data_IF_403566468856
#
_entry.id   IF_403566468856
#
_cell.length_a   1.000
_cell.length_b   1.000
_cell.length_c   1.000
_cell.angle_alpha   90.00
_cell.angle_beta   90.00
_cell.angle_gamma   90.00
#
_symmetry.space_group_name_H-M   'P 1'
#
loop_
_entity.id
_entity.type
_entity.pdbx_description
1 polymer ?
#
# COMPACT_ATOMS: atom_id res chain seq x y z
N UNK A 1 59.71 -3.60 -9.75
CA UNK A 1 59.18 -2.75 -9.01
C UNK A 1 57.75 -3.30 -9.52
N UNK A 2 57.52 -4.22 -8.83
CA UNK A 2 56.59 -3.65 -7.25
C UNK A 2 55.28 -2.65 -7.13
N UNK A 3 54.27 -3.69 -7.09
CA UNK A 3 53.05 -3.61 -6.79
C UNK A 3 51.94 -2.76 -7.54
N UNK A 4 50.88 -3.31 -8.01
CA UNK A 4 50.08 -3.03 -7.18
C UNK A 4 49.10 -4.31 -7.42
N UNK A 5 48.58 -5.16 -6.03
CA UNK A 5 47.98 -6.14 -5.40
C UNK A 5 47.36 -5.82 -4.28
N UNK A 6 45.60 -5.26 -4.82
CA UNK A 6 44.82 -5.49 -4.10
C UNK A 6 43.56 -5.01 -5.03
N UNK A 7 42.51 -5.87 -4.84
CA UNK A 7 41.62 -6.63 -3.68
C UNK A 7 40.13 -6.57 -3.78
N UNK A 8 39.70 -7.33 -4.86
CA UNK A 8 38.26 -7.52 -4.75
C UNK A 8 37.90 -8.18 -5.94
N UNK A 9 38.11 -9.86 -6.12
CA UNK A 9 37.07 -10.77 -7.49
C UNK A 9 35.64 -10.78 -6.91
N UNK A 10 35.06 -9.88 -6.46
CA UNK A 10 33.56 -10.51 -6.01
C UNK A 10 33.09 -11.00 -7.73
N UNK A 11 33.03 -12.41 -6.95
CA UNK A 11 32.39 -13.38 -7.99
C UNK A 11 30.97 -12.92 -8.55
N UNK A 12 31.16 -12.65 -10.06
CA UNK A 12 29.93 -12.29 -10.57
C UNK A 12 28.75 -13.45 -9.89
N UNK A 13 27.08 -12.89 -10.00
CA UNK A 13 26.19 -13.44 -9.69
C UNK A 13 25.71 -14.91 -9.84
N UNK A 14 26.11 -15.16 -11.22
CA UNK A 14 26.18 -16.31 -12.16
C UNK A 14 26.84 -17.54 -11.62
N UNK A 15 28.16 -17.05 -11.36
CA UNK A 15 28.95 -17.88 -10.90
C UNK A 15 28.89 -18.51 -9.25
N UNK A 16 28.47 -17.71 -8.35
CA UNK A 16 27.90 -17.76 -6.83
C UNK A 16 26.81 -18.51 -6.83
N UNK A 17 25.79 -18.20 -7.97
CA UNK A 17 24.25 -18.85 -8.11
C UNK A 17 25.04 -20.50 -8.11
N UNK A 18 25.49 -20.46 -9.30
CA UNK A 18 25.94 -22.26 -9.62
C UNK A 18 26.69 -22.49 -8.47
N UNK A 19 27.77 -22.21 -8.02
CA UNK A 19 28.42 -23.13 -7.00
C UNK A 19 27.56 -23.42 -5.82
N UNK A 20 26.94 -22.49 -5.54
CA UNK A 20 26.19 -23.00 -4.04
C UNK A 20 24.86 -24.19 -4.49
N UNK A 21 24.15 -24.10 -5.49
CA UNK A 21 23.04 -25.09 -6.20
C UNK A 21 23.84 -26.21 -6.36
N UNK A 22 24.68 -26.45 -7.09
CA UNK A 22 26.04 -27.38 -7.22
C UNK A 22 25.77 -27.83 -5.83
N UNK A 23 26.62 -27.13 -4.75
CA UNK A 23 26.87 -27.87 -3.44
C UNK A 23 25.24 -28.71 -3.39
N UNK A 24 24.24 -27.92 -3.05
CA UNK A 24 23.04 -28.24 -2.94
C UNK A 24 22.67 -29.53 -3.65
N UNK A 25 22.55 -29.44 -4.98
CA UNK A 25 22.83 -30.77 -5.49
C UNK A 25 23.84 -32.40 -5.17
N UNK A 26 24.89 -31.86 -5.06
CA UNK A 26 26.27 -32.99 -4.40
C UNK A 26 25.43 -33.63 -3.12
N UNK A 27 24.58 -33.15 -2.56
CA UNK A 27 23.69 -33.30 -1.12
C UNK A 27 23.23 -34.28 -0.80
N UNK A 28 22.14 -33.71 -2.26
CA UNK A 28 21.04 -34.40 -2.83
C UNK A 28 21.50 -35.66 -3.22
N UNK A 29 22.24 -35.90 -3.88
CA UNK A 29 22.76 -36.93 -4.02
C UNK A 29 22.55 -37.16 -5.95
N UNK A 30 21.95 -35.95 -6.57
CA UNK A 30 21.36 -35.73 -8.40
C UNK A 30 22.76 -35.40 -8.78
N UNK A 31 23.74 -35.57 -8.30
CA UNK A 31 25.03 -35.02 -9.39
C UNK A 31 25.72 -36.56 -9.43
N UNK A 32 26.20 -36.77 -10.95
CA UNK A 32 26.98 -37.84 -11.13
C UNK A 32 28.27 -37.81 -11.10
N UNK A 33 29.62 -38.85 -11.00
CA UNK A 33 30.51 -38.54 -10.84
C UNK A 33 31.74 -38.04 -11.29
N UNK A 34 31.49 -37.47 -12.23
CA UNK A 34 32.10 -36.63 -12.99
C UNK A 34 32.09 -35.25 -12.35
N UNK A 35 30.70 -34.46 -12.46
CA UNK A 35 30.19 -33.76 -11.90
C UNK A 35 30.78 -33.46 -10.25
N UNK A 36 30.52 -34.37 -9.27
CA UNK A 36 31.36 -34.20 -7.81
C UNK A 36 32.50 -34.48 -7.89
N UNK A 37 33.37 -34.48 -9.04
CA UNK A 37 34.98 -34.72 -9.06
C UNK A 37 35.44 -33.26 -9.69
N UNK A 38 34.73 -32.97 -10.68
CA UNK A 38 34.79 -31.54 -10.79
C UNK A 38 34.61 -30.83 -9.87
N UNK A 39 33.43 -30.73 -8.98
CA UNK A 39 33.78 -29.99 -7.57
C UNK A 39 34.83 -30.46 -6.96
N UNK A 40 35.18 -31.56 -6.31
CA UNK A 40 36.61 -31.43 -5.91
C UNK A 40 38.08 -30.93 -6.21
N UNK A 41 38.09 -30.66 -7.51
CA UNK A 41 38.92 -30.05 -8.38
C UNK A 41 39.00 -28.54 -8.30
N UNK A 42 37.78 -27.76 -7.52
CA UNK A 42 37.42 -25.72 -7.70
C UNK A 42 38.88 -25.61 -6.85
N UNK A 43 39.11 -24.11 -6.83
CA UNK A 43 40.03 -23.76 -6.38
C UNK A 43 39.35 -23.47 -4.94
N UNK A 44 40.54 -23.22 -3.79
CA UNK A 44 40.23 -23.13 -2.53
C UNK A 44 39.20 -22.06 -2.27
N UNK A 45 39.24 -20.98 -2.85
CA UNK A 45 38.64 -19.52 -2.95
C UNK A 45 37.13 -19.85 -2.96
N UNK A 46 36.86 -20.58 -3.82
CA UNK A 46 36.09 -20.59 -4.51
C UNK A 46 35.06 -21.93 -3.61
N UNK A 47 36.09 -22.99 -3.55
CA UNK A 47 35.05 -23.78 -2.33
C UNK A 47 34.62 -23.13 -0.95
N UNK A 48 35.53 -22.30 -0.65
CA UNK A 48 35.19 -21.47 0.85
C UNK A 48 33.91 -20.55 0.30
N UNK A 49 33.35 -20.26 -0.38
CA UNK A 49 32.33 -19.31 -0.58
C UNK A 49 31.14 -20.12 -0.92
N UNK A 50 30.74 -20.97 -0.99
CA UNK A 50 29.76 -22.11 -1.15
C UNK A 50 29.61 -22.59 0.50
N UNK A 51 30.47 -22.26 1.84
CA UNK A 51 30.54 -23.01 3.06
C UNK A 51 30.31 -22.00 3.79
N UNK A 52 29.70 -20.19 3.73
CA UNK A 52 29.56 -19.49 4.65
C UNK A 52 28.10 -20.20 5.31
N UNK A 53 28.04 -19.28 6.39
CA UNK A 53 26.83 -19.03 7.04
C UNK A 53 25.34 -19.52 6.70
N UNK A 54 25.00 -18.35 5.48
CA UNK A 54 24.11 -18.28 4.92
C UNK A 54 23.87 -19.20 3.57
N UNK A 55 25.04 -19.73 2.80
CA UNK A 55 25.04 -20.93 2.07
C UNK A 55 24.74 -22.53 2.54
N UNK A 56 25.36 -22.16 3.75
CA UNK A 56 24.97 -23.52 4.68
C UNK A 56 23.44 -23.60 4.93
N UNK A 57 22.97 -22.62 5.46
CA UNK A 57 21.58 -22.97 6.23
C UNK A 57 20.52 -22.95 4.62
N UNK A 58 20.93 -22.09 3.31
CA UNK A 58 20.62 -22.22 2.26
C UNK A 58 20.16 -24.10 1.73
N UNK A 59 21.63 -24.53 1.62
CA UNK A 59 21.86 -25.96 0.87
C UNK A 59 20.81 -26.97 2.13
N UNK A 60 20.57 -26.49 3.47
CA UNK A 60 19.68 -27.51 4.56
C UNK A 60 18.46 -27.10 4.11
N UNK A 61 17.84 -26.14 3.28
CA UNK A 61 16.29 -26.07 3.15
C UNK A 61 16.31 -26.39 1.50
N UNK A 62 17.07 -26.06 0.72
CA UNK A 62 17.50 -26.77 -0.62
C UNK A 62 17.21 -28.13 -0.61
N UNK A 63 17.56 -28.87 0.00
CA UNK A 63 17.80 -30.31 0.42
C UNK A 63 16.29 -30.99 0.99
N UNK A 64 15.57 -29.87 1.86
CA UNK A 64 14.36 -30.12 2.42
C UNK A 64 13.40 -30.00 0.93
N UNK A 65 13.82 -29.07 -0.23
CA UNK A 65 12.88 -29.02 -0.90
C UNK A 65 12.62 -29.98 -1.97
N UNK A 66 13.88 -30.56 -1.66
CA UNK A 66 13.96 -31.49 -3.13
C UNK A 66 13.74 -32.62 -2.95
N UNK A 67 13.81 -33.18 -1.22
CA UNK A 67 12.91 -34.39 -0.42
C UNK A 67 11.30 -34.64 -0.57
N UNK A 68 10.58 -33.17 -1.48
CA UNK A 68 9.70 -32.86 -1.12
C UNK A 68 8.50 -32.31 -0.10
N UNK A 69 9.48 -32.11 0.73
CA UNK A 69 8.80 -31.62 2.35
C UNK A 69 8.34 -30.05 1.89
N UNK A 70 6.77 -29.86 2.39
CA UNK A 70 6.58 -28.33 2.06
C UNK A 70 7.12 -27.61 3.02
N UNK A 71 7.57 -26.55 2.22
CA UNK A 71 8.12 -25.57 3.04
C UNK A 71 7.38 -24.12 3.57
N UNK A 72 6.19 -24.36 2.85
CA UNK A 72 4.99 -23.61 3.37
C UNK A 72 3.99 -24.55 4.46
N UNK A 73 3.91 -23.31 5.65
CA UNK A 73 4.00 -23.94 6.87
C UNK A 73 3.84 -23.32 8.09
N UNK A 74 3.71 -22.73 9.11
CA UNK A 74 4.18 -22.34 10.35
C UNK A 74 4.71 -23.65 11.48
N UNK A 75 5.96 -23.35 11.56
CA UNK A 75 6.44 -22.80 12.37
C UNK A 75 7.92 -22.79 12.71
N UNK A 76 8.84 -23.37 11.16
CA UNK A 76 9.87 -23.47 10.83
C UNK A 76 10.73 -22.67 10.12
N UNK A 77 10.85 -21.46 9.92
CA UNK A 77 11.00 -20.77 9.04
C UNK A 77 11.51 -18.96 9.38
N UNK A 78 12.13 -18.95 10.73
CA UNK A 78 12.53 -18.23 10.88
C UNK A 78 13.55 -16.93 10.21
N UNK A 79 14.35 -18.14 9.87
CA UNK A 79 15.59 -17.79 8.62
C UNK A 79 14.51 -17.18 7.18
N UNK A 80 14.16 -17.91 6.64
CA UNK A 80 12.98 -17.20 5.43
C UNK A 80 12.52 -15.92 5.73
N UNK A 81 11.81 -16.03 6.59
CA UNK A 81 11.39 -14.65 7.29
C UNK A 81 11.83 -13.48 7.27
N UNK A 82 13.07 -13.83 7.91
CA UNK A 82 14.48 -12.84 7.73
C UNK A 82 15.00 -12.61 6.60
N UNK A 83 14.78 -13.67 5.58
CA UNK A 83 15.14 -13.34 4.04
C UNK A 83 13.98 -12.44 3.02
N UNK A 84 12.39 -13.02 3.48
CA UNK A 84 11.63 -12.67 2.91
C UNK A 84 11.77 -10.67 3.55
N UNK A 85 12.10 -10.41 4.83
CA UNK A 85 12.10 -9.30 5.02
C UNK A 85 13.61 -8.31 4.69
N UNK A 86 14.47 -9.23 4.59
CA UNK A 86 15.82 -8.49 4.10
C UNK A 86 15.62 -8.10 2.47
N UNK A 87 14.73 -8.60 1.64
CA UNK A 87 14.32 -8.39 0.06
C UNK A 87 13.50 -7.25 0.57
N UNK A 88 12.66 -7.43 1.38
CA UNK A 88 11.27 -5.95 0.96
C UNK A 88 12.40 -4.66 1.75
N UNK A 89 13.20 -4.97 2.25
CA UNK A 89 14.04 -3.81 2.80
C UNK A 89 15.05 -3.65 1.29
N UNK A 90 14.99 -4.26 0.40
CA UNK A 90 16.21 -4.00 -0.56
C UNK A 90 17.96 -4.15 -0.36
N UNK A 91 17.62 -5.64 1.01
CA UNK A 91 18.86 -5.60 1.70
C UNK A 91 19.77 -7.09 1.19
N UNK A 92 18.85 -7.57 0.50
CA UNK A 92 18.95 -9.27 0.13
C UNK A 92 19.73 -8.82 -1.13
N UNK A 93 21.05 -9.80 -1.56
CA UNK A 93 21.57 -9.70 -2.28
C UNK A 93 21.33 -10.78 -3.74
N UNK A 94 21.30 -9.62 -4.97
CA UNK A 94 20.64 -10.38 -6.41
C UNK A 94 21.18 -12.12 -5.95
N UNK A 95 22.23 -12.76 -6.21
CA UNK A 95 23.01 -14.33 -6.03
C UNK A 95 21.48 -14.78 -5.13
N UNK A 96 21.35 -14.48 -3.70
CA UNK A 96 20.46 -14.74 -2.30
C UNK A 96 19.24 -15.18 -3.10
N UNK A 97 19.02 -13.78 -3.62
CA UNK A 97 17.47 -13.99 -4.20
C UNK A 97 17.58 -15.11 -5.52
N UNK A 98 18.04 -14.88 -6.24
CA UNK A 98 18.11 -16.37 -7.78
C UNK A 98 17.70 -17.54 -6.73
N UNK A 99 19.01 -17.61 -5.53
CA UNK A 99 19.15 -18.76 -4.97
C UNK A 99 17.76 -19.30 -4.88
N UNK A 100 17.33 -18.46 -4.13
CA UNK A 100 15.63 -18.85 -2.87
C UNK A 100 14.67 -18.96 -4.34
N UNK A 101 14.54 -18.08 -5.56
CA UNK A 101 13.67 -18.58 -6.73
C UNK A 101 13.50 -19.90 -7.71
N UNK A 102 14.96 -19.91 -6.68
CA UNK A 102 15.19 -21.73 -7.33
C UNK A 102 14.22 -22.78 -7.01
N UNK A 103 13.88 -22.97 -5.35
CA UNK A 103 13.22 -23.52 -4.61
C UNK A 103 11.69 -23.87 -4.82
N UNK A 104 11.23 -24.78 -5.02
CA UNK A 104 9.92 -25.04 -5.74
C UNK A 104 8.62 -24.96 -4.42
N UNK A 105 8.98 -25.77 -3.31
CA UNK A 105 7.91 -24.72 -2.70
C UNK A 105 8.47 -23.72 -1.32
N UNK A 106 8.99 -22.85 -2.75
CA UNK A 106 9.08 -21.47 -1.38
C UNK A 106 8.51 -20.18 -2.19
N UNK A 107 7.69 -19.39 -1.22
CA UNK A 107 6.99 -18.45 -1.77
C UNK A 107 7.42 -17.13 -1.13
N UNK A 108 7.53 -16.05 -1.75
CA UNK A 108 8.04 -14.60 -0.80
C UNK A 108 7.13 -13.80 0.00
N UNK A 109 5.58 -14.48 -0.60
CA UNK A 109 4.56 -14.06 0.22
C UNK A 109 4.06 -15.73 0.56
N UNK A 110 4.11 -16.21 1.34
CA UNK A 110 3.13 -17.35 1.31
C UNK A 110 2.02 -16.78 2.19
N UNK A 111 1.57 -15.63 2.62
CA UNK A 111 0.58 -15.34 3.52
C UNK A 111 -0.17 -14.91 2.85
N UNK A 112 -0.38 -14.48 1.33
CA UNK A 112 -0.62 -13.94 0.16
C UNK A 112 -1.93 -15.45 -0.43
N UNK A 113 -0.90 -16.66 -0.86
CA UNK A 113 -1.60 -17.99 -0.85
C UNK A 113 -2.73 -18.40 -0.16
N UNK A 114 -2.46 -18.69 0.78
CA UNK A 114 -3.28 -19.00 2.30
C UNK A 114 -4.48 -18.06 2.34
N UNK A 115 -4.13 -16.60 2.12
CA UNK A 115 -5.20 -15.75 2.12
C UNK A 115 -6.26 -15.95 0.96
N UNK A 116 -5.54 -16.30 -0.01
CA UNK A 116 -6.06 -16.37 -1.25
C UNK A 116 -7.07 -18.02 -1.30
N UNK A 117 -6.20 -18.76 -0.50
CA UNK A 117 -7.15 -20.42 -0.61
C UNK A 117 -8.25 -20.49 0.74
N UNK A 118 -8.15 -19.23 1.77
CA UNK A 118 -9.07 -19.07 2.80
C UNK A 118 -10.42 -18.10 2.18
N UNK A 119 -9.88 -17.11 1.44
CA UNK A 119 -10.58 -16.26 0.76
C UNK A 119 -11.91 -17.24 -0.61
N UNK A 120 -11.11 -18.02 -0.71
CA UNK A 120 -12.17 -19.27 -2.34
C UNK A 120 -12.85 -19.52 -1.48
N UNK A 121 -12.65 -20.50 -0.25
CA UNK A 121 -13.25 -21.12 0.49
C UNK A 121 -14.73 -20.37 1.00
N UNK A 122 -14.41 -19.16 1.43
CA UNK A 122 -15.50 -18.46 2.25
C UNK A 122 -16.17 -17.51 0.63
N UNK A 123 -15.38 -17.46 -0.68
CA UNK A 123 -16.26 -17.13 -1.33
C UNK A 123 -17.23 -17.83 -2.21
N UNK A 124 -16.75 -19.34 -1.91
CA UNK A 124 -18.01 -20.51 -2.43
C UNK A 124 -19.32 -20.76 -1.30
N UNK A 125 -18.46 -20.38 -0.12
CA UNK A 125 -20.10 -20.72 1.03
C UNK A 125 -20.79 -19.43 1.17
N UNK A 126 -20.24 -18.13 0.78
CA UNK A 126 -21.12 -16.71 0.56
C UNK A 126 -21.89 -17.32 -1.07
N UNK A 127 -21.52 -17.32 -1.89
CA UNK A 127 -22.11 -17.54 -3.16
C UNK A 127 -23.29 -18.71 -3.18
N UNK A 128 -23.00 -19.71 -2.27
CA UNK A 128 -24.20 -20.70 -1.86
C UNK A 128 -24.86 -20.49 -1.05
N UNK A 129 -24.58 -19.92 -0.19
CA UNK A 129 -25.73 -19.50 0.96
C UNK A 129 -26.29 -17.50 1.41
N UNK A 130 -25.71 -17.33 0.33
CA UNK A 130 -25.87 -15.53 0.21
C UNK A 130 -26.10 -14.60 1.24
N UNK A 131 -24.37 -15.48 2.49
CA UNK A 131 -24.26 -15.30 3.70
C UNK A 131 -22.76 -15.15 4.07
N UNK A 132 -22.39 -14.66 4.54
CA UNK A 132 -20.81 -15.22 4.96
C UNK A 132 -20.72 -15.63 5.99
N UNK A 133 -20.04 -17.09 6.37
CA UNK A 133 -19.57 -18.04 7.32
C UNK A 133 -19.87 -17.36 8.69
N UNK A 134 -20.65 -17.92 9.53
CA UNK A 134 -20.84 -17.89 10.96
C UNK A 134 -20.00 -18.52 11.84
N UNK A 135 -19.62 -18.48 13.09
CA UNK A 135 -19.25 -19.72 14.19
C UNK A 135 -19.40 -20.70 14.24
N UNK A 136 -20.91 -21.10 14.08
CA UNK A 136 -21.34 -22.22 14.12
C UNK A 136 -21.09 -23.21 12.83
N UNK A 137 -21.20 -22.36 11.43
CA UNK A 137 -20.78 -23.09 9.86
C UNK A 137 -19.13 -23.31 9.82
N UNK A 138 -18.38 -22.22 10.65
CA UNK A 138 -17.10 -22.86 10.56
C UNK A 138 -15.89 -21.63 11.62
N UNK A 139 -15.77 -22.48 12.48
CA UNK A 139 -14.87 -21.68 13.46
C UNK A 139 -13.24 -20.86 12.88
N UNK A 140 -12.66 -21.55 12.00
CA UNK A 140 -11.37 -20.87 11.41
C UNK A 140 -11.92 -19.77 10.20
N UNK A 141 -13.13 -19.93 9.73
CA UNK A 141 -13.47 -18.59 8.81
C UNK A 141 -14.33 -17.69 9.29
N UNK A 142 -14.98 -17.97 10.59
CA UNK A 142 -15.79 -16.83 11.04
C UNK A 142 -14.32 -16.22 12.02
N UNK A 143 -13.17 -16.71 12.32
CA UNK A 143 -11.97 -16.26 13.08
C UNK A 143 -11.06 -15.47 11.91
N UNK A 144 -11.40 -16.06 11.13
CA UNK A 144 -10.21 -15.00 9.50
C UNK A 144 -11.45 -14.20 9.38
N UNK A 145 -12.53 -14.13 9.04
CA UNK A 145 -13.26 -13.19 8.86
C UNK A 145 -12.95 -11.79 9.97
N UNK A 146 -13.01 -12.20 11.42
CA UNK A 146 -12.82 -11.18 12.07
C UNK A 146 -11.72 -10.73 12.13
N UNK A 147 -10.58 -11.57 11.58
CA UNK A 147 -9.09 -10.55 11.83
C UNK A 147 -9.16 -10.20 10.07
N UNK A 148 -10.23 -10.01 9.21
CA UNK A 148 -10.34 -8.93 8.06
C UNK A 148 -10.64 -7.97 8.85
N UNK A 149 -12.31 -7.75 9.07
CA UNK A 149 -12.67 -6.80 10.15
C UNK A 149 -11.84 -5.99 11.15
N UNK A 150 -10.96 -6.46 11.78
CA UNK A 150 -10.12 -5.45 11.95
C UNK A 150 -8.84 -5.14 11.38
N UNK A 151 -8.73 -5.86 10.25
CA UNK A 151 -7.72 -5.26 9.31
C UNK A 151 -8.33 -4.02 8.67
N UNK A 152 -9.48 -4.19 8.46
CA UNK A 152 -10.26 -3.19 7.45
C UNK A 152 -10.43 -1.76 8.54
N UNK A 153 -10.90 -2.00 9.57
CA UNK A 153 -10.69 -1.47 10.43
C UNK A 153 -9.73 -0.40 10.93
N UNK A 154 -8.11 -1.15 10.90
CA UNK A 154 -7.37 -0.66 11.29
C UNK A 154 -6.41 -0.14 9.85
N UNK A 155 -7.41 0.07 8.91
CA UNK A 155 -6.85 0.64 7.54
C UNK A 155 -5.16 -0.19 7.06
N UNK A 156 -5.18 -1.23 7.79
CA UNK A 156 -3.73 -2.20 7.26
C UNK A 156 -4.08 -3.05 6.18
N UNK A 157 -5.84 -3.31 5.98
CA UNK A 157 -5.42 -4.48 4.82
C UNK A 157 -5.40 -4.02 3.65
N UNK A 158 -4.63 -4.50 2.28
CA UNK A 158 -4.30 -3.75 1.18
C UNK A 158 -5.40 -4.00 0.14
N UNK A 159 -5.74 -2.76 -0.81
CA UNK A 159 -6.64 -2.44 -1.63
C UNK A 159 -7.22 -3.81 -2.60
N UNK A 160 -6.89 -4.36 -3.07
CA UNK A 160 -6.94 -5.99 -3.61
C UNK A 160 -7.72 -6.63 -2.69
N UNK A 161 -7.34 -6.97 -1.67
CA UNK A 161 -7.74 -7.88 -0.63
C UNK A 161 -9.19 -7.04 -0.15
N UNK A 162 -9.24 -5.72 -0.11
CA UNK A 162 -10.56 -5.33 0.25
C UNK A 162 -11.42 -5.03 -0.86
N UNK A 163 -11.40 -4.95 -2.41
CA UNK A 163 -12.19 -5.26 -3.23
C UNK A 163 -12.62 -6.84 -3.03
N UNK A 164 -11.61 -7.40 -2.87
CA UNK A 164 -12.63 -9.19 -3.01
C UNK A 164 -12.81 -9.19 -1.70
N UNK A 165 -13.16 -8.73 -0.93
CA UNK A 165 -14.20 -8.71 0.25
C UNK A 165 -15.62 -8.37 -0.05
N UNK A 166 -15.47 -7.05 -0.70
CA UNK A 166 -16.36 -6.08 -0.79
C UNK A 166 -17.29 -6.52 -2.25
N UNK A 167 -16.92 -7.65 -2.47
CA UNK A 167 -17.42 -8.22 -3.92
C UNK A 167 -18.41 -9.34 -2.78
N UNK A 168 -18.11 -10.21 -1.72
CA UNK A 168 -18.74 -11.11 -1.42
C UNK A 168 -20.19 -10.91 -0.75
N UNK A 169 -21.46 -11.87 -0.90
CA UNK A 169 -22.44 -11.48 -1.06
C UNK A 169 -22.52 -11.81 0.51
N UNK A 170 -23.39 -10.94 1.32
CA UNK A 170 -23.71 -10.53 2.81
C UNK A 170 -22.43 -9.75 3.72
N UNK A 171 -21.11 -9.74 2.91
CA UNK A 171 -19.83 -8.66 3.45
C UNK A 171 -20.72 -7.72 4.32
N UNK A 172 -21.75 -6.85 3.83
CA UNK A 172 -21.66 -5.48 4.06
C UNK A 172 -23.23 -5.26 5.54
N UNK A 173 -23.72 -6.40 5.26
CA UNK A 173 -24.60 -6.53 6.26
C UNK A 173 -23.74 -7.45 7.31
N UNK A 174 -22.67 -7.60 7.47
CA UNK A 174 -21.80 -8.78 8.51
C UNK A 174 -21.28 -7.42 9.38
N UNK A 175 -20.61 -6.26 8.59
CA UNK A 175 -20.42 -4.73 9.22
C UNK A 175 -21.47 -4.32 9.89
N UNK A 176 -22.35 -4.15 10.05
CA UNK A 176 -23.37 -3.49 10.61
C UNK A 176 -23.64 -4.02 12.12
N UNK A 177 -23.14 -5.08 12.25
CA UNK A 177 -23.42 -6.12 13.66
C UNK A 177 -22.38 -5.93 14.47
N UNK A 178 -21.10 -5.16 14.03
CA UNK A 178 -19.92 -5.29 14.87
C UNK A 178 -20.10 -4.08 15.70
N UNK A 179 -20.07 -4.15 16.70
CA UNK A 179 -20.47 -3.45 18.11
C UNK A 179 -19.28 -1.95 18.00
N UNK A 180 -19.34 -1.00 17.87
CA UNK A 180 -18.42 -0.20 17.83
C UNK A 180 -18.30 0.49 19.11
N UNK A 181 -17.47 1.31 19.45
CA UNK A 181 -16.44 2.08 20.08
C UNK A 181 -16.34 3.47 19.15
N UNK A 182 -16.93 4.35 18.99
CA UNK A 182 -16.76 5.60 18.58
C UNK A 182 -16.15 5.28 16.96
N UNK A 183 -16.89 4.49 16.16
CA UNK A 183 -16.81 4.31 14.86
C UNK A 183 -16.36 5.27 13.64
N UNK A 184 -15.69 5.64 12.79
CA UNK A 184 -15.45 5.99 11.66
C UNK A 184 -16.54 6.91 11.16
N UNK A 185 -17.91 6.23 11.42
CA UNK A 185 -19.23 6.26 10.52
C UNK A 185 -19.31 7.37 11.57
N UNK A 186 -19.67 7.44 12.78
CA UNK A 186 -19.59 8.56 13.61
C UNK A 186 -19.16 10.16 13.12
N UNK A 187 -17.87 9.71 13.13
CA UNK A 187 -17.26 11.38 12.24
C UNK A 187 -17.54 11.89 10.91
N UNK A 188 -17.80 10.78 10.04
CA UNK A 188 -18.29 10.93 9.01
C UNK A 188 -19.81 11.93 9.11
N UNK A 189 -20.66 11.13 9.69
CA UNK A 189 -21.81 11.58 10.07
C UNK A 189 -21.83 12.94 10.56
N UNK A 190 -20.77 13.14 11.75
CA UNK A 190 -20.65 14.83 12.20
C UNK A 190 -20.43 15.50 11.31
N UNK A 191 -19.27 15.25 10.47
CA UNK A 191 -18.99 15.96 9.09
C UNK A 191 -19.99 16.65 8.69
N UNK A 192 -20.91 15.25 7.88
CA UNK A 192 -22.32 15.69 7.12
C UNK A 192 -23.40 16.55 7.58
N UNK A 193 -23.29 16.84 9.00
CA UNK A 193 -24.47 17.47 9.95
C UNK A 193 -23.58 18.83 9.88
N UNK A 194 -22.29 19.13 10.52
CA UNK A 194 -21.42 20.41 10.29
C UNK A 194 -21.87 21.12 8.77
N UNK A 195 -20.86 19.99 7.48
CA UNK A 195 -21.79 20.24 6.22
C UNK A 195 -23.16 20.99 5.95
N UNK A 196 -23.71 20.44 5.84
CA UNK A 196 -25.40 21.01 6.22
C UNK A 196 -25.76 22.61 7.40
N UNK A 197 -25.08 22.28 8.08
CA UNK A 197 -25.39 23.32 8.95
C UNK A 197 -24.79 24.20 8.64
N UNK A 198 -23.68 24.63 8.24
CA UNK A 198 -22.62 25.75 8.03
C UNK A 198 -22.34 26.17 6.72
N UNK A 199 -22.86 25.20 5.48
CA UNK A 199 -22.53 25.05 4.31
C UNK A 199 -20.65 25.44 4.12
N UNK A 200 -20.00 24.87 4.66
CA UNK A 200 -18.41 25.14 4.82
C UNK A 200 -17.72 23.42 5.90
N UNK A 201 -16.49 23.88 4.76
CA UNK A 201 -15.78 22.64 5.82
C UNK A 201 -14.88 23.04 7.04
N UNK A 202 -15.05 22.38 7.74
CA UNK A 202 -14.29 22.74 9.52
C UNK A 202 -13.29 23.11 9.19
N UNK A 203 -12.46 24.10 9.61
CA UNK A 203 -11.57 24.85 9.67
C UNK A 203 -10.25 24.87 11.18
N UNK A 204 -9.29 24.27 10.71
CA UNK A 204 -8.56 24.02 11.73
C UNK A 204 -8.21 25.30 12.84
N UNK A 205 -7.87 26.58 11.90
CA UNK A 205 -8.21 27.83 13.22
C UNK A 205 -9.60 28.16 13.87
N UNK A 206 -10.61 27.44 13.61
CA UNK A 206 -11.83 27.93 14.17
C UNK A 206 -11.83 27.82 15.95
N UNK A 207 -12.34 28.59 16.71
CA UNK A 207 -12.17 28.32 18.29
C UNK A 207 -12.64 27.29 18.77
N UNK A 208 -14.01 27.14 18.09
CA UNK A 208 -14.83 25.29 18.64
C UNK A 208 -13.83 24.52 18.72
N UNK A 209 -13.34 23.84 19.35
CA UNK A 209 -12.77 22.53 19.45
C UNK A 209 -13.52 21.37 18.85
N UNK A 210 -14.67 21.44 18.83
CA UNK A 210 -15.14 20.54 18.00
C UNK A 210 -15.23 20.69 16.53
N UNK A 211 -15.02 21.20 16.04
CA UNK A 211 -14.70 21.82 14.51
C UNK A 211 -13.16 21.93 14.40
N UNK A 212 -12.26 22.18 15.13
CA UNK A 212 -10.84 21.95 14.91
C UNK A 212 -10.81 20.59 15.06
N UNK A 213 -11.32 19.49 15.96
CA UNK A 213 -11.36 18.01 15.46
C UNK A 213 -11.73 17.48 14.39
N UNK A 214 -13.02 17.70 14.32
CA UNK A 214 -13.21 17.61 12.58
C UNK A 214 -12.37 17.62 11.41
N UNK A 215 -11.91 19.14 11.60
CA UNK A 215 -10.64 19.38 10.20
C UNK A 215 -9.70 18.64 10.22
N UNK A 216 -8.98 18.35 11.89
CA UNK A 216 -8.10 17.35 11.37
C UNK A 216 -8.63 16.26 11.10
N UNK A 217 -9.34 15.58 11.72
CA UNK A 217 -10.03 14.56 11.01
C UNK A 217 -10.26 14.24 9.52
N UNK A 218 -10.61 15.29 8.50
CA UNK A 218 -10.92 15.43 7.87
C UNK A 218 -9.45 15.34 6.96
N UNK A 219 -8.38 16.09 7.35
CA UNK A 219 -6.96 16.41 6.64
C UNK A 219 -6.53 15.05 7.22
N UNK A 220 -6.72 14.45 8.48
CA UNK A 220 -6.39 12.76 8.24
C UNK A 220 -6.55 11.41 6.94
N UNK A 221 -8.32 12.17 6.94
CA UNK A 221 -8.88 10.87 5.69
C UNK A 221 -7.87 11.12 4.07
N UNK A 222 -7.85 12.78 4.15
CA UNK A 222 -7.04 13.11 2.81
C UNK A 222 -5.65 12.42 2.60
N UNK A 223 -5.22 12.44 3.66
CA UNK A 223 -3.58 12.06 4.32
C UNK A 223 -3.22 10.44 3.88
N UNK A 224 -4.52 10.08 4.68
CA UNK A 224 -4.59 8.51 4.47
C UNK A 224 -5.02 8.18 3.00
N UNK A 225 -5.52 8.70 1.91
CA UNK A 225 -5.67 7.75 0.90
C UNK A 225 -4.25 8.25 -0.03
N UNK A 226 -3.59 8.89 0.47
CA UNK A 226 -2.39 9.27 -0.34
C UNK A 226 -1.68 8.51 -0.06
N UNK A 227 -1.63 7.90 1.20
CA UNK A 227 -0.45 6.68 2.07
C UNK A 227 -0.84 5.44 1.84
N UNK A 228 -1.96 4.98 2.22
CA UNK A 228 -2.14 3.41 2.29
C UNK A 228 -3.37 3.25 1.42
N UNK A 229 -4.31 4.21 0.92
CA UNK A 229 -5.69 4.03 0.89
C UNK A 229 -6.98 3.72 2.19
N UNK A 230 -8.10 3.85 1.51
CA UNK A 230 -9.00 3.88 2.45
C UNK A 230 -9.84 2.78 1.92
N UNK A 231 -10.78 2.27 2.90
CA UNK A 231 -11.89 1.46 2.36
C UNK A 231 -13.10 1.59 1.36
N UNK A 232 -13.57 0.98 0.21
CA UNK A 232 -14.01 1.32 -0.63
C UNK A 232 -15.51 2.16 -0.62
N UNK A 233 -16.04 1.64 1.05
CA UNK A 233 -17.25 2.20 1.81
C UNK A 233 -16.76 3.62 2.00
N UNK A 234 -15.97 3.62 2.66
CA UNK A 234 -15.00 5.23 3.34
C UNK A 234 -15.58 6.10 1.89
N UNK A 235 -14.28 5.46 1.01
CA UNK A 235 -14.21 6.09 -0.08
C UNK A 235 -15.58 6.97 -0.67
N UNK A 236 -16.83 5.93 -0.67
CA UNK A 236 -18.03 6.11 -1.05
C UNK A 236 -18.67 7.07 -0.27
N UNK A 237 -18.89 7.00 1.09
CA UNK A 237 -19.23 8.02 1.94
C UNK A 237 -19.13 8.67 1.55
N UNK A 238 -17.35 9.42 1.47
CA UNK A 238 -16.63 10.53 1.66
C UNK A 238 -16.80 11.24 0.66
N UNK A 239 -17.05 10.69 -0.73
CA UNK A 239 -17.11 11.24 -1.92
C UNK A 239 -18.53 11.87 -2.18
N UNK A 240 -19.60 11.36 -1.14
CA UNK A 240 -21.14 11.36 -1.56
C UNK A 240 -21.37 12.84 -0.27
N UNK A 241 -20.19 13.19 0.18
CA UNK A 241 -20.18 14.73 1.15
C UNK A 241 -20.66 15.41 0.18
N UNK A 242 -21.17 16.61 0.12
CA UNK A 242 -20.96 18.07 -0.41
C UNK A 242 -19.53 18.65 -1.25
N UNK A 243 -18.96 18.64 -1.69
CA UNK A 243 -18.04 19.27 -2.16
C UNK A 243 -16.53 19.18 -1.68
N UNK A 244 -16.76 17.66 -1.49
CA UNK A 244 -15.66 16.84 -1.13
C UNK A 244 -14.83 16.75 -2.23
N UNK A 245 -13.32 17.08 -1.69
CA UNK A 245 -11.91 17.02 -2.48
C UNK A 245 -11.35 16.54 -1.19
N UNK A 246 -10.46 15.09 -2.58
CA UNK A 246 -9.33 14.49 -2.30
C UNK A 246 -8.28 14.80 -1.94
N UNK A 247 -7.72 15.88 -2.73
CA UNK A 247 -6.66 16.84 -2.30
C UNK A 247 -6.74 17.83 -1.52
N UNK A 248 -6.24 18.43 -0.63
CA UNK A 248 -6.26 19.41 0.13
C UNK A 248 -5.70 20.68 -0.45
N UNK A 249 -5.37 20.65 -1.51
CA UNK A 249 -4.29 21.85 -2.70
C UNK A 249 -6.18 22.00 -3.01
N UNK A 250 -6.39 20.97 -3.64
CA UNK A 250 -8.25 21.50 -4.59
C UNK A 250 -8.94 21.91 -3.53
N UNK A 251 -8.94 21.05 -2.54
CA UNK A 251 -10.14 21.99 -1.37
C UNK A 251 -9.64 23.39 -0.90
N UNK A 252 -8.66 23.45 -1.00
CA UNK A 252 -8.63 24.74 -0.23
C UNK A 252 -8.13 25.92 -1.72
N UNK A 253 -7.53 25.36 -2.98
CA UNK A 253 -8.38 26.29 -4.19
C UNK A 253 -9.69 26.47 -4.40
N UNK A 254 -11.42 25.34 -3.91
CA UNK A 254 -12.07 25.84 -3.92
C UNK A 254 -12.64 26.79 -3.17
N UNK A 255 -12.07 26.87 -1.61
CA UNK A 255 -12.75 27.97 -0.87
C UNK A 255 -12.00 29.22 -1.08
N UNK A 256 -10.57 29.19 -1.81
CA UNK A 256 -10.14 30.88 -2.30
C UNK A 256 -11.43 31.36 -3.26
N UNK A 257 -11.35 30.09 -4.35
CA UNK A 257 -12.42 30.43 -5.50
C UNK A 257 -13.33 30.91 -4.81
N UNK A 258 -14.33 30.61 -3.59
CA UNK A 258 -15.52 31.14 -3.03
C UNK A 258 -15.67 32.08 -2.88
N UNK A 259 -14.83 32.92 -1.76
CA UNK A 259 -14.03 33.55 -1.46
C UNK A 259 -14.47 34.47 -2.40
N UNK A 260 -13.29 35.10 -3.25
CA UNK A 260 -12.92 35.42 -4.70
C UNK A 260 -14.41 35.58 -5.05
N UNK A 261 -15.69 34.88 -5.57
CA UNK A 261 -16.83 34.68 -6.21
C UNK A 261 -17.59 36.04 -5.17
N UNK A 262 -18.01 35.66 -4.19
CA UNK A 262 -18.66 36.41 -2.87
C UNK A 262 -18.24 37.71 -2.97
N UNK A 263 -16.89 38.01 -3.18
CA UNK A 263 -16.00 39.28 -2.88
C UNK A 263 -16.62 39.87 -3.88
N UNK A 264 -16.23 39.40 -5.23
CA UNK A 264 -16.73 40.06 -6.89
C UNK A 264 -18.65 40.13 -6.51
N UNK A 265 -19.00 39.69 -6.17
CA UNK A 265 -20.37 39.82 -6.15
C UNK A 265 -20.73 41.00 -5.00
N UNK A 266 -20.37 41.61 -4.41
CA UNK A 266 -20.07 42.64 -3.46
C UNK A 266 -19.43 44.13 -4.28
N UNK A 267 -18.32 44.09 -4.41
CA UNK A 267 -17.47 44.91 -4.91
C UNK A 267 -17.46 45.26 -6.39
N UNK A 268 -17.91 44.21 -6.50
CA UNK A 268 -17.85 44.42 -8.54
C UNK A 268 -16.34 44.33 -9.08
N UNK A 269 -15.20 44.41 -8.36
CA UNK A 269 -13.78 44.32 -8.93
C UNK A 269 -13.17 44.12 -7.20
N UNK A 270 -11.93 43.68 -7.87
CA UNK A 270 -10.64 43.28 -6.81
C UNK A 270 -9.32 44.05 -7.23
N UNK A 271 -9.38 45.30 -6.30
CA UNK A 271 -7.72 45.70 -7.04
C UNK A 271 -6.88 45.69 -5.99
N UNK A 272 -5.53 45.99 -6.51
CA UNK A 272 -4.18 45.42 -6.33
C UNK A 272 -3.93 45.72 -4.47
N UNK A 273 -4.89 46.54 -3.73
CA UNK A 273 -4.66 46.17 -2.46
C UNK A 273 -5.51 45.52 -1.46
N UNK A 274 -6.81 44.79 -2.43
CA UNK A 274 -7.03 43.77 -1.68
C UNK A 274 -6.62 42.29 -1.45
N UNK A 275 -6.78 41.62 -0.41
CA UNK A 275 -6.11 40.25 0.03
C UNK A 275 -5.75 39.45 -1.38
N UNK A 276 -7.38 38.98 -1.79
CA UNK A 276 -7.74 38.20 -2.96
C UNK A 276 -6.67 37.95 -4.01
N UNK A 277 -6.15 39.60 -4.81
CA UNK A 277 -5.51 39.87 -5.76
C UNK A 277 -3.93 39.41 -6.04
N UNK A 278 -3.74 39.19 -5.08
CA UNK A 278 -2.54 38.60 -5.05
C UNK A 278 -2.45 36.95 -5.78
N UNK A 279 -3.49 36.29 -5.43
CA UNK A 279 -3.97 34.77 -5.41
C UNK A 279 -4.05 34.71 -6.91
N UNK A 280 -5.55 35.78 -7.26
CA UNK A 280 -5.73 36.06 -9.09
C UNK A 280 -4.61 36.35 -9.45
N UNK A 281 -3.49 37.22 -9.62
CA UNK A 281 -2.52 36.90 -10.28
C UNK A 281 -1.66 35.72 -10.26
N UNK A 282 -1.36 34.86 -8.81
CA UNK A 282 -0.89 33.68 -8.70
C UNK A 282 -1.33 32.66 -10.03
N UNK A 283 -2.78 32.33 -10.16
CA UNK A 283 -3.50 31.51 -10.89
C UNK A 283 -3.34 32.20 -12.09
N UNK A 284 -2.97 33.39 -12.83
CA UNK A 284 -2.76 33.76 -14.14
C UNK A 284 -1.50 33.16 -14.58
N UNK A 285 -0.57 33.27 -13.84
CA UNK A 285 0.73 32.90 -14.21
C UNK A 285 0.49 31.33 -14.16
N UNK A 286 -0.11 30.73 -13.27
CA UNK A 286 0.15 29.09 -13.30
C UNK A 286 -1.14 28.90 -14.44
N UNK A 287 -1.82 29.43 -14.78
CA UNK A 287 -2.55 29.50 -16.48
C UNK A 287 -1.38 29.37 -17.52
N UNK A 288 -0.51 30.54 -17.64
CA UNK A 288 0.43 30.45 -18.58
C UNK A 288 1.43 29.63 -18.73
N UNK A 289 1.69 29.02 -17.67
CA UNK A 289 2.93 27.90 -17.31
C UNK A 289 1.82 26.64 -17.28
N UNK A 290 0.59 26.70 -17.81
CA UNK A 290 -0.41 25.55 -18.19
C UNK A 290 -0.05 24.49 -17.06
N UNK A 291 -0.33 25.18 -15.96
CA UNK A 291 -0.88 24.55 -14.73
C UNK A 291 -1.47 24.50 -13.55
N UNK A 292 -2.66 24.77 -14.27
CA UNK A 292 -4.24 24.87 -14.06
C UNK A 292 -5.07 23.87 -14.63
N UNK A 293 -6.03 23.16 -14.16
CA UNK A 293 -6.65 22.12 -14.43
C UNK A 293 -8.02 22.62 -15.12
N UNK A 294 -8.69 22.04 -16.21
CA UNK A 294 -9.57 22.47 -16.84
C UNK A 294 -10.72 23.21 -16.11
N UNK A 295 -11.36 22.31 -14.93
CA UNK A 295 -12.53 22.80 -14.53
C UNK A 295 -11.55 24.43 -13.64
N UNK A 296 -10.46 24.69 -13.25
CA UNK A 296 -9.99 25.53 -12.63
C UNK A 296 -9.90 26.83 -13.84
N UNK A 297 -9.53 26.63 -14.80
CA UNK A 297 -9.52 27.72 -15.74
C UNK A 297 -10.76 28.07 -16.53
N UNK A 298 -12.31 27.16 -16.59
CA UNK A 298 -13.43 27.01 -16.45
C UNK A 298 -14.05 28.12 -15.90
N UNK A 299 -13.87 28.02 -13.98
CA UNK A 299 -13.99 28.65 -12.88
C UNK A 299 -13.80 30.49 -13.35
N UNK A 300 -12.56 30.41 -13.73
CA UNK A 300 -11.79 31.53 -13.38
C UNK A 300 -12.22 32.04 -15.07
N UNK A 301 -12.65 32.01 -16.19
CA UNK A 301 -13.35 32.60 -17.01
C UNK A 301 -14.67 33.08 -16.90
N UNK A 302 -15.39 32.44 -15.79
CA UNK A 302 -16.94 32.69 -15.57
C UNK A 302 -16.64 34.23 -14.88
N UNK A 303 -15.61 34.47 -14.00
CA UNK A 303 -15.22 35.59 -13.47
C UNK A 303 -14.85 36.68 -14.51
N UNK A 304 -14.48 36.66 -15.59
CA UNK A 304 -13.72 37.30 -16.92
C UNK A 304 -12.31 37.46 -16.07
N UNK A 305 -11.64 36.35 -15.45
CA UNK A 305 -10.51 37.03 -14.82
C UNK A 305 -9.23 36.13 -15.43
N UNK A 306 -9.17 35.79 -17.16
CA UNK A 306 -8.66 35.21 -17.52
C UNK A 306 -7.70 36.43 -19.04
N UNK A 307 -9.10 37.84 -18.85
CA UNK A 307 -8.30 38.60 -19.69
C UNK A 307 -7.28 39.30 -19.26
N UNK A 308 -6.89 40.59 -20.36
CA UNK A 308 -5.58 41.19 -19.95
C UNK A 308 -5.82 42.39 -19.50
N UNK A 309 -6.97 42.88 -18.69
CA UNK A 309 -7.44 43.44 -17.76
C UNK A 309 -8.15 43.03 -16.64
N UNK A 310 -7.74 43.41 -15.27
CA UNK A 310 -8.51 43.25 -14.06
C UNK A 310 -9.96 44.61 -13.95
N UNK A 311 -10.83 44.52 -14.24
CA UNK A 311 -11.83 45.55 -13.92
C UNK A 311 -12.10 45.55 -12.78
#
# INVERSE_FOLDING_TARGET
>A
MLADRRGDTALDTETYVWLVWAHAQRRAGHLNVDQQQMLGKLESPLRNVAEGPWEQRFRQIALRDMSGLTLAGQWRTQWLTRQRRARAQGTLDHGKVTLLDRLRGFDWAPGDAQWEETFAKVASFADEHGRIPNRADDVRMSNWLATQRLALRSDRLRYDRVQALTGLPGWSAGMSSTRSRQPWERQCEQLRVFLERVGRYPSTESADPAEVSLARWVTAQRDQVRRDGLAPYRIQALSALPGWRWSARDAAWDERYAQLRAEMSRSGSIGPNHPLYTWVVAQRRRHRDGRLRLEQISALRELNLLGERLT
#
